data_IF_384361442865
#
_entry.id   IF_384361442865
#
_cell.length_a   1.000
_cell.length_b   1.000
_cell.length_c   1.000
_cell.angle_alpha   90.00
_cell.angle_beta   90.00
_cell.angle_gamma   90.00
#
_symmetry.space_group_name_H-M   'P 1'
#
loop_
_entity.id
_entity.type
_entity.pdbx_description
1 polymer ?
#
# COMPACT_ATOMS: atom_id res chain seq x y z
N UNK A 1 5.41 8.91 -14.67
CA UNK A 1 4.52 8.99 -13.29
C UNK A 1 5.08 7.52 -12.36
N UNK A 2 5.24 7.69 -10.97
CA UNK A 2 5.37 7.02 -10.37
C UNK A 2 3.56 6.67 -9.87
N UNK A 3 3.74 4.58 -9.39
CA UNK A 3 2.23 4.45 -9.33
C UNK A 3 2.76 3.81 -7.76
N UNK A 4 1.90 3.63 -7.15
CA UNK A 4 1.07 3.13 -5.44
C UNK A 4 2.37 1.61 -5.24
N UNK A 5 2.01 0.77 -7.12
CA UNK A 5 2.63 -0.54 -7.40
C UNK A 5 4.03 0.14 -7.18
N UNK A 6 4.94 0.55 -8.07
CA UNK A 6 6.29 1.00 -7.58
C UNK A 6 6.42 1.63 -6.41
N UNK A 7 6.20 2.09 -5.58
CA UNK A 7 6.11 2.39 -4.41
C UNK A 7 6.36 1.26 -3.17
N UNK A 8 5.22 0.51 -3.44
CA UNK A 8 4.81 -0.67 -2.48
C UNK A 8 6.02 -1.71 -3.25
N UNK A 9 6.50 -1.43 -4.43
CA UNK A 9 8.05 -2.81 -4.62
C UNK A 9 9.53 -1.90 -3.88
N UNK A 10 9.41 -0.83 -3.96
CA UNK A 10 10.63 -0.18 -3.66
C UNK A 10 10.47 -0.57 -1.94
N UNK A 11 9.67 -0.42 -1.16
CA UNK A 11 9.16 -0.53 0.35
C UNK A 11 9.22 -2.18 0.83
N UNK A 12 9.33 -3.03 -0.15
CA UNK A 12 9.14 -4.73 -0.12
C UNK A 12 10.45 -4.76 -0.31
N UNK A 13 11.62 -4.09 -0.90
CA UNK A 13 13.06 -4.35 -1.24
C UNK A 13 13.96 -3.48 0.30
N UNK A 14 13.30 -2.83 1.07
CA UNK A 14 13.92 -2.19 2.23
C UNK A 14 14.25 -3.75 3.32
N UNK A 15 15.56 -3.16 3.52
CA UNK A 15 15.84 -4.47 4.71
C UNK A 15 15.17 -4.65 5.76
N UNK A 16 13.97 -2.96 6.66
CA UNK A 16 13.92 -3.37 7.53
C UNK A 16 12.32 -3.90 7.41
N UNK A 17 12.01 -4.56 5.99
CA UNK A 17 11.07 -5.45 5.84
C UNK A 17 11.03 -7.05 6.65
N UNK A 18 12.56 -7.24 6.77
CA UNK A 18 12.93 -8.25 7.63
C UNK A 18 12.66 -8.32 9.06
N UNK A 19 12.57 -7.28 9.92
CA UNK A 19 12.26 -7.23 11.09
C UNK A 19 10.79 -6.99 11.56
N UNK A 20 9.76 -6.69 10.44
CA UNK A 20 8.38 -7.20 10.48
C UNK A 20 7.80 -8.80 11.20
N UNK A 21 6.99 -8.47 11.64
CA UNK A 21 6.25 -9.30 12.61
C UNK A 21 5.77 -10.56 10.73
N UNK A 22 5.51 -12.08 11.10
CA UNK A 22 4.81 -12.76 10.24
C UNK A 22 3.80 -11.89 9.30
N UNK A 23 2.74 -11.54 10.44
CA UNK A 23 1.48 -10.34 10.08
C UNK A 23 1.31 -9.46 8.75
N UNK A 24 2.67 -8.70 9.48
CA UNK A 24 3.21 -7.39 8.77
C UNK A 24 3.81 -7.33 7.65
N UNK A 25 4.80 -8.84 7.35
CA UNK A 25 5.67 -9.00 5.73
C UNK A 25 4.00 -9.55 5.35
N UNK A 26 3.02 -10.32 5.72
CA UNK A 26 2.14 -10.69 4.27
C UNK A 26 1.12 -9.83 4.37
N UNK A 27 0.47 -8.54 5.46
CA UNK A 27 -0.07 -7.68 4.70
C UNK A 27 0.29 -6.64 3.86
N UNK A 28 2.21 -6.67 3.69
CA UNK A 28 2.96 -5.99 3.12
C UNK A 28 2.85 -6.51 1.58
N UNK A 29 3.12 -7.76 1.50
CA UNK A 29 2.73 -8.74 0.58
C UNK A 29 1.21 -8.70 -0.01
N UNK A 30 0.16 -8.68 0.65
CA UNK A 30 -0.81 -8.64 -0.02
C UNK A 30 -1.56 -7.32 -0.90
N UNK A 31 -0.71 -5.78 0.39
CA UNK A 31 -1.04 -4.61 -0.42
C UNK A 31 0.00 -4.78 -1.85
N UNK A 32 0.82 -5.31 -1.89
CA UNK A 32 1.73 -5.09 -3.06
C UNK A 32 0.68 -5.51 -4.49
N UNK A 33 0.15 -7.04 -4.22
CA UNK A 33 -0.61 -7.96 -5.01
C UNK A 33 -1.72 -7.18 -5.52
N UNK A 34 -2.75 -6.05 -4.56
CA UNK A 34 -3.94 -6.10 -4.46
C UNK A 34 -3.82 -4.62 -5.31
N UNK A 35 -2.45 -3.81 -5.29
CA UNK A 35 -2.13 -2.93 -6.09
C UNK A 35 -1.91 -3.29 -7.38
N UNK A 36 -0.91 -4.49 -7.79
CA UNK A 36 -1.13 -4.65 -9.27
C UNK A 36 -2.60 -5.44 -9.81
N UNK A 37 -3.47 -5.69 -9.14
CA UNK A 37 -4.90 -5.98 -9.55
C UNK A 37 -6.28 -4.78 -9.33
N UNK A 38 -5.41 -3.58 -8.59
CA UNK A 38 -7.00 -2.76 -8.17
C UNK A 38 -7.57 -3.39 -7.89
N UNK A 39 -7.52 -4.21 -6.54
CA UNK A 39 -8.06 -5.19 -5.19
C UNK A 39 -7.59 -4.40 -3.78
N UNK A 40 -7.60 -3.04 -3.87
CA UNK A 40 -6.95 -2.52 -2.52
C UNK A 40 -8.21 -2.26 -1.80
N UNK A 41 -9.24 -1.93 -2.22
CA UNK A 41 -10.67 -1.30 -1.07
C UNK A 41 -10.85 -2.68 0.04
N UNK A 42 -11.19 -3.95 -0.68
CA UNK A 42 -11.48 -4.53 0.28
C UNK A 42 -10.30 -4.80 1.78
N UNK A 43 -9.20 -4.77 1.58
CA UNK A 43 -7.93 -4.48 2.46
C UNK A 43 -8.49 -3.83 3.38
N UNK A 44 -7.72 -2.14 2.39
CA UNK A 44 -8.13 -1.05 3.55
C UNK A 44 -9.75 -1.08 4.65
N UNK A 45 -10.68 -1.37 4.03
CA UNK A 45 -11.75 -2.14 5.06
C UNK A 45 -11.68 -2.74 6.05
N UNK A 46 -10.48 -4.18 5.78
CA UNK A 46 -10.67 -5.07 6.70
C UNK A 46 -9.33 -4.55 7.43
N UNK A 47 -8.45 -3.78 7.39
CA UNK A 47 -7.26 -3.58 8.12
C UNK A 47 -7.39 -1.89 8.78
N UNK A 48 -7.98 -0.80 8.03
CA UNK A 48 -7.87 0.75 8.24
C UNK A 48 -6.68 0.97 7.86
N UNK A 49 -7.25 2.11 7.31
CA UNK A 49 -6.21 3.45 6.61
C UNK A 49 -4.72 3.57 7.86
N UNK A 50 -5.51 3.55 9.06
CA UNK A 50 -4.31 3.57 10.12
C UNK A 50 -2.98 2.82 10.20
N UNK A 51 -3.43 1.03 10.44
CA UNK A 51 -2.80 0.39 10.32
C UNK A 51 -1.61 0.09 9.00
N UNK A 52 -2.18 0.54 7.69
CA UNK A 52 -1.74 0.54 6.48
C UNK A 52 -0.32 1.49 6.65
N UNK A 53 -0.79 3.38 6.89
CA UNK A 53 0.13 4.22 6.91
C UNK A 53 1.13 3.20 7.91
N UNK A 54 0.94 2.98 9.37
CA UNK A 54 1.91 2.85 10.30
C UNK A 54 3.04 1.84 9.78
N UNK A 55 1.94 0.74 8.86
CA UNK A 55 3.10 -0.14 8.59
C UNK A 55 4.31 0.35 7.67
N UNK A 56 3.68 0.91 6.54
CA UNK A 56 4.73 1.93 5.57
C UNK A 56 6.08 3.06 6.61
N UNK A 57 4.76 3.68 7.58
CA UNK A 57 6.22 4.35 8.05
C UNK A 57 7.05 3.37 9.26
N UNK A 58 6.58 2.32 9.96
CA UNK A 58 7.32 1.61 10.22
C UNK A 58 9.21 1.26 9.33
N UNK A 59 8.87 1.30 8.06
CA UNK A 59 9.81 0.93 7.23
C UNK A 59 10.30 2.30 6.05
N UNK A 60 9.59 2.95 6.41
CA UNK A 60 10.20 4.43 5.99
C UNK A 60 10.15 5.61 5.83
N UNK A 61 10.43 6.48 5.52
CA UNK A 61 10.90 7.98 6.01
C UNK A 61 9.55 8.44 5.87
N UNK A 62 9.59 9.49 6.66
CA UNK A 62 8.29 10.50 7.02
C UNK A 62 8.19 10.81 5.72
N UNK A 63 8.97 11.15 4.56
CA UNK A 63 8.86 12.05 3.56
C UNK A 63 7.80 10.81 2.54
N UNK A 64 8.58 10.00 2.73
CA UNK A 64 8.57 8.67 1.55
C UNK A 64 7.14 8.02 2.53
N UNK A 65 6.36 8.24 3.46
CA UNK A 65 4.65 7.74 3.94
C UNK A 65 4.04 9.01 2.96
N UNK A 66 4.54 10.51 3.07
CA UNK A 66 3.75 11.63 2.67
C UNK A 66 3.47 10.72 0.66
N UNK A 67 3.99 10.30 0.26
CA UNK A 67 3.99 9.70 -0.77
C UNK A 67 3.30 8.62 -0.86
N UNK A 68 3.38 8.34 0.01
CA UNK A 68 2.68 6.73 0.04
C UNK A 68 1.40 6.81 0.03
N UNK A 69 0.62 8.11 0.82
CA UNK A 69 -0.55 8.18 0.88
C UNK A 69 -1.24 8.91 0.18
N UNK A 70 -0.20 9.95 -0.88
CA UNK A 70 -0.90 10.13 -2.12
C UNK A 70 -0.98 9.34 -3.21
N UNK A 71 0.11 7.83 -3.40
CA UNK A 71 -0.35 7.16 -4.58
C UNK A 71 -1.63 6.54 -3.88
N UNK A 72 -1.69 6.00 -2.98
CA UNK A 72 -2.66 5.49 -2.12
C UNK A 72 -4.29 5.92 -2.85
N UNK A 73 -4.57 6.88 -2.36
CA UNK A 73 -5.57 8.31 -2.92
C UNK A 73 -5.63 7.87 -4.11
N UNK A 74 -4.43 8.38 -5.02
CA UNK A 74 -4.55 8.14 -6.24
C UNK A 74 -5.36 6.88 -7.00
N UNK A 75 -4.64 5.62 -6.08
CA UNK A 75 -5.02 4.26 -6.50
C UNK A 75 -6.52 3.97 -6.42
N UNK A 76 -7.19 4.24 -5.12
CA UNK A 76 -8.20 3.86 -4.76
C UNK A 76 -9.26 4.82 -5.51
N UNK A 77 -8.57 6.30 -6.02
CA UNK A 77 -9.88 6.76 -7.11
C UNK A 77 -9.69 6.54 -8.64
N UNK A 78 -8.78 5.74 -8.81
CA UNK A 78 -8.62 4.65 -10.05
C UNK A 78 -9.55 3.59 -9.70
N UNK A 79 -9.58 3.01 -8.68
CA UNK A 79 -10.18 1.98 -8.53
C UNK A 79 -11.85 1.85 -8.33
N UNK A 80 -12.23 3.27 -8.05
CA UNK A 80 -13.20 3.62 -7.89
C UNK A 80 -13.87 4.29 -9.00
N UNK A 81 -13.37 4.45 -10.07
CA UNK A 81 -13.51 5.13 -11.31
C UNK A 81 -14.00 3.78 -12.56
N UNK A 82 -12.62 2.37 -11.99
CA UNK A 82 -13.08 1.34 -12.59
C UNK A 82 -14.52 0.42 -12.43
N UNK A 83 -15.05 0.49 -11.29
CA UNK A 83 -16.52 -0.06 -10.49
C UNK A 83 -17.37 0.97 -10.65
N UNK A 84 -17.45 2.22 -10.69
CA UNK A 84 -18.63 2.84 -11.53
C UNK A 84 -18.94 3.04 -12.86
N UNK A 85 -18.03 2.25 -13.42
CA UNK A 85 -18.56 2.53 -15.18
C UNK A 85 -18.94 0.85 -15.53
N UNK A 86 -19.53 0.31 -14.66
CA UNK A 86 -20.38 -1.19 -14.66
C UNK A 86 -21.72 -0.21 -14.54
#
# INVERSE_FOLDING_TARGET
QRSLTDFLNKVHQNPAVQALSADEQALLDELLRAAQSHTLTPIIHREGYAKIIQLVEDISTQSDTHLFISYLVEHMHQEAAMHSSK
#
